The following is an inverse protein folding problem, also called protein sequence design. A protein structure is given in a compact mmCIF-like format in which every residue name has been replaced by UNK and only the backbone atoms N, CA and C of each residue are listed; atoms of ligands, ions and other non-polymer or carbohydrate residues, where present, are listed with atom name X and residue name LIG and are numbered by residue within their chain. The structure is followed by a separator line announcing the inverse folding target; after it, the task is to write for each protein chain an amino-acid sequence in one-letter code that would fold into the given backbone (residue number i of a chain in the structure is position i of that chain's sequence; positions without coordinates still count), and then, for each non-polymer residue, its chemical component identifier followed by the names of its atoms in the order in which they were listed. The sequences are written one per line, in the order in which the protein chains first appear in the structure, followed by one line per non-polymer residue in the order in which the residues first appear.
data_IF_982097881915
#
_entry.id   IF_982097881915
#
_cell.length_a   1.000
_cell.length_b   1.000
_cell.length_c   1.000
_cell.angle_alpha   90.00
_cell.angle_beta   90.00
_cell.angle_gamma   90.00
#
_symmetry.space_group_name_H-M   'P 1'
#
loop_
_entity.id
_entity.type
_entity.pdbx_description
1 polymer ?
#
# COMPACT_ATOMS: atom_id res chain seq x y z
N UNK A 1 15.94 -16.67 -9.70
CA UNK A 1 16.01 -16.19 -8.39
C UNK A 1 15.46 -14.66 -8.75
N UNK A 2 14.51 -14.12 -7.46
CA UNK A 2 14.19 -12.86 -7.67
C UNK A 2 15.42 -11.81 -7.99
N UNK A 3 15.01 -10.84 -8.74
CA UNK A 3 16.05 -9.60 -9.03
C UNK A 3 15.18 -8.45 -7.59
N UNK A 4 16.04 -7.53 -6.74
CA UNK A 4 15.84 -6.59 -6.28
C UNK A 4 15.13 -6.07 -7.41
N UNK A 5 14.48 -5.06 -6.51
CA UNK A 5 13.41 -3.74 -7.15
C UNK A 5 14.09 -2.93 -7.01
N UNK A 6 14.52 -2.05 -8.03
CA UNK A 6 15.19 -0.50 -7.63
C UNK A 6 14.31 0.22 -6.91
N UNK A 7 14.79 1.33 -6.46
CA UNK A 7 13.79 2.58 -6.29
C UNK A 7 12.96 3.43 -6.96
N UNK A 8 13.35 3.71 -8.13
CA UNK A 8 12.19 3.57 -8.64
C UNK A 8 11.13 2.88 -9.58
N UNK A 9 11.37 1.65 -9.57
CA UNK A 9 10.23 0.65 -9.98
C UNK A 9 9.57 0.65 -8.28
N UNK A 10 10.23 0.70 -7.22
CA UNK A 10 8.94 0.62 -6.18
C UNK A 10 8.39 1.83 -6.27
N UNK A 11 8.98 2.87 -6.48
CA UNK A 11 8.54 4.36 -6.55
C UNK A 11 6.92 4.17 -7.60
N UNK A 12 7.40 3.46 -8.74
CA UNK A 12 6.35 3.62 -9.63
C UNK A 12 4.78 2.57 -9.40
N UNK A 13 5.69 1.62 -8.87
CA UNK A 13 4.16 0.50 -8.10
C UNK A 13 3.56 1.11 -7.18
N UNK A 14 4.59 1.74 -6.16
CA UNK A 14 3.94 2.65 -5.33
C UNK A 14 2.25 3.31 -5.89
N UNK A 15 2.78 4.41 -6.49
CA UNK A 15 1.93 5.58 -7.14
C UNK A 15 0.82 4.68 -7.68
N UNK A 16 1.08 3.65 -8.57
CA UNK A 16 0.01 2.90 -9.43
C UNK A 16 -1.00 2.53 -8.19
N UNK A 17 -0.29 1.73 -7.09
CA UNK A 17 -1.27 1.25 -5.80
C UNK A 17 -2.02 1.92 -5.29
N UNK A 18 -1.55 3.73 -5.03
CA UNK A 18 -2.20 4.43 -4.57
C UNK A 18 -3.45 4.88 -5.65
N UNK A 19 -2.60 5.24 -6.69
CA UNK A 19 -3.74 5.08 -7.78
C UNK A 19 -5.31 4.60 -7.86
N UNK A 20 -4.84 3.40 -7.77
CA UNK A 20 -6.21 1.91 -7.50
C UNK A 20 -7.03 2.56 -5.89
N UNK A 21 -5.82 2.55 -5.04
CA UNK A 21 -6.77 2.61 -3.68
C UNK A 21 -7.44 3.79 -3.77
N UNK A 22 -6.99 5.17 -4.62
CA UNK A 22 -7.86 6.12 -4.58
C UNK A 22 -9.11 6.24 -5.14
N UNK A 23 -9.23 5.24 -5.82
CA UNK A 23 -10.11 5.20 -6.80
C UNK A 23 -11.18 3.98 -6.00
N UNK A 24 -10.73 3.15 -5.52
CA UNK A 24 -11.48 2.61 -4.58
C UNK A 24 -11.99 2.99 -3.46
N UNK A 25 -11.84 4.05 -2.96
CA UNK A 25 -12.31 4.76 -1.49
C UNK A 25 -13.07 5.60 -2.36
N UNK A 26 -12.87 6.38 -3.71
CA UNK A 26 -14.43 6.70 -4.22
C UNK A 26 -15.45 5.73 -4.76
N UNK A 27 -15.10 5.19 -4.46
CA UNK A 27 -16.39 4.03 -5.44
C UNK A 27 -16.17 4.19 -6.62
N UNK A 28 -15.10 4.42 -7.60
CA UNK A 28 -15.09 4.37 -8.71
C UNK A 28 -14.35 2.75 -9.38
N UNK A 29 -14.59 2.43 -10.56
CA UNK A 29 -14.34 1.06 -10.85
C UNK A 29 -12.77 1.69 -11.75
N UNK A 30 -12.22 0.23 -10.85
CA UNK A 30 -11.02 0.37 -11.92
C UNK A 30 -10.92 -0.99 -11.95
N UNK A 31 -9.45 -1.32 -13.05
CA UNK A 31 -9.20 -2.44 -13.62
C UNK A 31 -7.83 -3.35 -13.03
N UNK A 32 -7.83 -3.99 -11.72
CA UNK A 32 -6.59 -4.17 -11.78
C UNK A 32 -5.56 -4.83 -12.43
N UNK A 33 -6.34 -5.81 -13.42
CA UNK A 33 -5.69 -6.49 -14.29
C UNK A 33 -5.19 -5.25 -15.11
N UNK A 34 -5.73 -4.29 -16.06
CA UNK A 34 -5.22 -3.58 -16.93
C UNK A 34 -4.28 -2.51 -16.05
N UNK A 35 -4.23 -2.05 -14.83
CA UNK A 35 -3.45 -1.27 -14.05
C UNK A 35 -1.84 -2.20 -14.08
N UNK A 36 -2.64 -3.88 -13.69
CA UNK A 36 -1.03 -4.38 -13.96
C UNK A 36 -0.55 -4.73 -15.10
N UNK A 37 -1.36 -4.42 -16.24
CA UNK A 37 -0.52 -4.64 -17.21
C UNK A 37 0.36 -3.32 -18.14
N UNK A 38 -0.33 -2.15 -17.67
CA UNK A 38 0.13 -0.92 -18.29
C UNK A 38 1.61 -1.04 -17.45
N UNK A 39 1.45 -1.45 -15.90
CA UNK A 39 2.78 -1.42 -15.22
C UNK A 39 3.52 -2.14 -15.89
N UNK A 40 3.41 -3.43 -15.89
CA UNK A 40 4.11 -4.69 -16.63
C UNK A 40 5.42 -3.60 -17.67
N UNK A 41 4.56 -2.75 -18.40
CA UNK A 41 5.04 -2.44 -19.65
C UNK A 41 6.26 -1.45 -18.96
N UNK A 42 5.75 -0.93 -18.23
CA UNK A 42 6.90 0.01 -17.22
C UNK A 42 8.04 -0.66 -16.71
N UNK A 43 7.98 -1.75 -16.10
CA UNK A 43 8.78 -3.00 -15.15
C UNK A 43 9.34 -3.77 -16.15
N UNK A 44 10.20 -3.47 -16.74
CA UNK A 44 10.81 -4.66 -17.75
C UNK A 44 11.61 -5.91 -16.77
N UNK A 45 10.83 -7.20 -17.26
CA UNK A 45 11.45 -7.89 -16.80
C UNK A 45 10.79 -8.58 -15.49
N UNK A 46 9.49 -7.78 -15.13
CA UNK A 46 9.00 -8.36 -13.84
C UNK A 46 8.03 -9.15 -14.26
N UNK A 47 7.74 -10.13 -13.77
CA UNK A 47 6.28 -11.37 -13.79
C UNK A 47 5.08 -10.71 -13.30
N UNK A 48 4.12 -11.46 -13.33
CA UNK A 48 2.66 -10.86 -13.24
C UNK A 48 2.75 -11.15 -11.51
N UNK A 49 3.73 -12.31 -10.84
CA UNK A 49 3.53 -12.97 -9.56
C UNK A 49 4.38 -12.37 -8.59
N UNK A 50 5.18 -11.32 -9.56
CA UNK A 50 6.52 -10.24 -9.03
C UNK A 50 5.36 -9.16 -8.58
N UNK A 51 4.88 -8.61 -9.34
CA UNK A 51 4.14 -6.81 -9.32
C UNK A 51 3.11 -7.77 -8.45
N UNK A 52 2.60 -8.44 -8.20
CA UNK A 52 1.12 -8.89 -7.29
C UNK A 52 1.73 -9.35 -5.52
N UNK A 53 3.06 -9.94 -5.72
CA UNK A 53 3.61 -9.65 -4.63
C UNK A 53 4.10 -8.07 -3.99
N UNK A 54 4.33 -7.48 -4.59
CA UNK A 54 4.50 -6.22 -4.24
C UNK A 54 3.57 -5.46 -3.91
N UNK A 55 2.82 -5.51 -5.00
CA UNK A 55 1.27 -4.87 -4.14
C UNK A 55 0.72 -5.48 -2.75
N UNK A 56 0.98 -6.24 -2.38
CA UNK A 56 0.87 -7.25 -1.00
C UNK A 56 1.55 -6.76 0.00
N UNK A 57 2.80 -6.29 -0.49
CA UNK A 57 3.50 -5.36 0.49
C UNK A 57 3.43 -3.94 0.67
N UNK A 58 2.43 -3.61 -0.19
CA UNK A 58 2.70 -2.34 0.12
C UNK A 58 1.27 -1.93 1.20
N UNK A 59 -0.03 -3.03 0.46
CA UNK A 59 -0.89 -3.51 1.53
C UNK A 59 -0.19 -3.88 2.84
N UNK A 60 0.47 -4.95 3.20
CA UNK A 60 1.06 -5.03 4.37
C UNK A 60 1.20 -3.51 5.31
N UNK A 61 2.22 -2.54 4.37
CA UNK A 61 3.01 -1.50 5.03
C UNK A 61 1.74 -0.37 5.62
N UNK A 62 0.82 -0.34 4.69
CA UNK A 62 -0.37 0.81 4.89
C UNK A 62 -0.87 0.39 6.35
N UNK A 63 -1.43 -1.44 6.23
CA UNK A 63 -2.23 -1.95 7.40
C UNK A 63 -1.60 -1.86 8.94
N UNK A 64 -0.02 -1.95 8.29
CA UNK A 64 0.38 -2.05 9.26
C UNK A 64 0.64 -0.52 10.57
N UNK A 65 0.57 0.55 9.51
CA UNK A 65 0.57 1.96 9.87
C UNK A 65 -0.02 2.61 10.06
N UNK A 66 -1.36 2.06 9.87
CA UNK A 66 -2.56 2.64 10.53
C UNK A 66 -3.32 3.11 9.33
N UNK A 67 -3.38 2.85 8.12
CA UNK A 67 -3.66 3.13 6.84
C UNK A 67 -4.61 2.27 5.77
N UNK A 68 -5.71 2.53 5.42
CA UNK A 68 -6.41 1.58 4.31
C UNK A 68 -5.53 0.86 3.08
N UNK A 69 -5.94 0.05 2.74
CA UNK A 69 -5.12 -0.99 1.22
C UNK A 69 -6.27 -1.12 0.66
N UNK A 70 -5.92 -1.72 -0.53
CA UNK A 70 -6.49 -2.38 -1.62
C UNK A 70 -7.25 -3.06 -1.03
N UNK A 71 -8.67 -3.69 -0.85
CA UNK A 71 -9.13 -5.02 -0.36
C UNK A 71 -9.00 -6.27 -1.09
N UNK A 72 -8.14 -5.91 -2.42
CA UNK A 72 -8.09 -6.93 -3.37
C UNK A 72 -6.29 -7.49 -3.51
N UNK A 73 -5.95 -6.85 -2.69
CA UNK A 73 -3.86 -6.82 -2.59
C UNK A 73 -3.95 -7.42 -1.20
N UNK A 74 -3.83 -9.06 -0.50
CA UNK A 74 -4.25 -9.18 1.16
C UNK A 74 -2.66 -9.04 1.48
N UNK A 75 -2.57 -8.57 2.68
CA UNK A 75 -1.06 -7.91 2.78
C UNK A 75 -0.40 -9.05 3.34
N UNK A 76 0.80 -9.29 2.81
CA UNK A 76 1.41 -10.30 3.39
C UNK A 76 1.81 -10.16 4.90
N UNK A 77 2.76 -11.22 5.32
CA UNK A 77 3.08 -11.10 6.71
C UNK A 77 4.50 -10.53 7.03
N UNK A 78 5.71 -10.68 5.67
CA UNK A 78 6.75 -10.48 5.58
C UNK A 78 6.99 -9.41 4.71
N UNK A 79 7.32 -8.12 4.99
CA UNK A 79 7.77 -6.94 3.86
C UNK A 79 9.14 -7.16 3.60
N UNK A 80 9.98 -6.48 2.61
CA UNK A 80 10.81 -6.72 1.91
C UNK A 80 10.95 -4.91 2.55
N UNK A 81 12.12 -4.70 3.27
CA UNK A 81 12.30 -2.95 3.97
C UNK A 81 12.57 -2.43 3.11
N UNK A 82 12.91 -2.79 1.65
CA UNK A 82 12.71 -1.68 0.68
C UNK A 82 11.05 -1.38 0.29
N UNK A 83 10.66 -1.87 0.29
CA UNK A 83 8.94 -1.65 0.02
C UNK A 83 8.89 -0.44 1.13
N UNK A 84 8.71 -1.06 2.05
CA UNK A 84 8.25 -0.32 3.44
C UNK A 84 8.94 0.91 3.63
N UNK A 85 10.14 1.34 3.05
CA UNK A 85 10.68 2.55 3.00
C UNK A 85 10.26 3.52 2.08
N UNK A 86 10.08 3.19 0.99
CA UNK A 86 9.48 3.66 -0.15
C UNK A 86 7.70 4.10 0.21
N UNK A 87 7.03 3.10 0.81
CA UNK A 87 5.78 3.16 0.88
C UNK A 87 6.02 4.48 1.86
N UNK A 88 6.36 4.56 3.27
CA UNK A 88 6.46 5.76 4.14
C UNK A 88 7.32 6.92 3.44
N UNK A 89 8.36 7.19 2.52
CA UNK A 89 8.60 8.37 2.15
C UNK A 89 7.73 8.70 1.14
N UNK A 90 6.83 8.18 0.41
CA UNK A 90 5.37 8.46 -0.42
C UNK A 90 4.68 9.45 0.39
N UNK A 91 4.28 8.61 1.32
CA UNK A 91 3.53 9.25 2.14
C UNK A 91 4.01 10.61 2.92
N UNK A 92 5.09 10.23 3.23
CA UNK A 92 5.46 11.61 3.92
C UNK A 92 5.35 12.79 2.77
N UNK A 93 5.75 12.25 1.29
CA UNK A 93 6.00 13.04 0.51
C UNK A 93 5.29 14.39 -0.20
N UNK A 94 3.55 13.08 0.51
CA UNK A 94 2.06 13.47 0.24
C UNK A 94 1.37 13.39 0.81
N UNK A 95 1.26 14.74 1.90
CA UNK A 95 0.76 14.71 3.62
C UNK A 95 -0.91 14.52 3.03
N UNK A 96 -1.46 15.14 2.16
CA UNK A 96 -3.04 15.36 2.07
C UNK A 96 -3.46 14.05 1.40
N UNK A 97 -2.33 13.52 0.75
CA UNK A 97 -3.11 12.02 0.22
C UNK A 97 -3.08 10.79 1.51
N UNK A 98 -1.59 10.78 2.47
CA UNK A 98 -1.62 10.18 3.87
C UNK A 98 -2.72 10.38 4.55
N UNK A 99 -3.55 11.47 4.61
CA UNK A 99 -4.57 11.96 5.82
C UNK A 99 -5.76 11.06 5.13
N UNK A 100 -5.73 10.88 3.58
CA UNK A 100 -7.28 10.61 3.38
C UNK A 100 -7.14 9.03 3.35
N UNK A 101 -5.95 8.53 3.28
CA UNK A 101 -5.59 7.31 3.91
C UNK A 101 -5.57 6.76 4.82
N UNK A 102 -5.74 7.40 5.95
CA UNK A 102 -5.67 6.86 7.38
C UNK A 102 -7.30 6.72 7.57
N UNK A 103 -6.66 5.71 8.65
CA UNK A 103 -8.01 4.74 9.18
C UNK A 103 -8.64 5.54 10.00
N UNK A 104 -9.79 5.74 9.93
CA UNK A 104 -10.20 7.14 11.04
C UNK A 104 -10.97 6.22 12.43
N UNK A 105 -10.47 6.81 13.60
CA UNK A 105 -10.96 6.05 14.86
C UNK A 105 -9.74 4.67 15.51
N UNK A 106 -8.67 4.91 14.94
CA UNK A 106 -7.21 4.23 15.13
C UNK A 106 -6.79 5.03 15.88
N UNK A 107 -6.67 5.30 16.96
CA UNK A 107 -5.59 6.18 17.05
C UNK A 107 -6.34 6.37 18.62
N UNK A 108 -6.71 5.73 19.20
CA UNK A 108 -7.70 6.37 19.39
C UNK A 108 -7.09 5.69 20.49
N UNK A 109 -7.48 5.45 20.90
CA UNK A 109 -7.10 5.77 21.00
C UNK A 109 -6.84 5.97 20.67
N UNK A 110 -6.06 5.42 21.47
CA UNK A 110 -5.61 5.53 21.48
C UNK A 110 -5.73 5.76 20.79
N UNK A 111 -5.72 5.67 20.49
CA UNK A 111 -6.08 6.10 19.71
C UNK A 111 -6.16 5.08 19.48
N UNK A 112 -6.48 5.00 19.61
CA UNK A 112 -7.87 4.53 19.32
C UNK A 112 -8.58 3.75 18.57
N UNK A 113 -8.47 3.86 18.33
CA UNK A 113 -9.53 3.35 18.18
C UNK A 113 -9.98 2.75 17.37
N UNK A 114 -10.60 2.27 18.03
CA UNK A 114 -11.50 1.64 17.70
C UNK A 114 -11.13 0.34 17.11
N UNK A 115 -10.97 0.00 17.47
CA UNK A 115 -10.85 -0.43 17.85
C UNK A 115 -10.27 -1.49 18.08
N UNK A 116 -10.06 -1.62 18.80
CA UNK A 116 -9.53 -2.16 19.13
C UNK A 116 -8.84 -2.07 19.71
N UNK A 117 -8.79 -2.20 20.41
CA UNK A 117 -8.23 -1.89 20.92
C UNK A 117 -7.46 -1.78 21.00
N UNK A 118 -7.16 -1.84 21.72
CA UNK A 118 -6.64 -1.23 21.71
C UNK A 118 -5.64 -1.38 22.34
N UNK A 119 -5.85 -1.84 23.12
CA UNK A 119 -5.47 -0.84 22.65
C UNK A 119 -4.73 -0.79 22.86
N UNK A 120 -4.75 -1.28 23.90
CA UNK A 120 -4.69 -0.52 23.46
C UNK A 120 -4.13 -0.40 23.60
N UNK A 121 -3.86 -0.39 24.09
CA UNK A 121 -3.64 0.27 23.38
C UNK A 121 -3.47 0.41 23.28
N UNK A 122 -3.34 -0.21 23.83
CA UNK A 122 -3.76 0.38 23.48
C UNK A 122 -3.43 1.15 23.15
N UNK A 123 -3.69 0.25 24.04
CA UNK A 123 -3.49 1.16 23.03
C UNK A 123 -3.98 1.02 22.57
#
# INVERSE_FOLDING_TARGET
MDQDWSASECEAIVGDYVAMLRAEMAGATYSKTRHRLLLALRLSGRTRASIVARHQDISAVLLAHGYRHIRGYKPKRSVKPAMEHVVLQYLHKHPEIARRLRVAGRMDDAGRPEGRPLPARRT
#
